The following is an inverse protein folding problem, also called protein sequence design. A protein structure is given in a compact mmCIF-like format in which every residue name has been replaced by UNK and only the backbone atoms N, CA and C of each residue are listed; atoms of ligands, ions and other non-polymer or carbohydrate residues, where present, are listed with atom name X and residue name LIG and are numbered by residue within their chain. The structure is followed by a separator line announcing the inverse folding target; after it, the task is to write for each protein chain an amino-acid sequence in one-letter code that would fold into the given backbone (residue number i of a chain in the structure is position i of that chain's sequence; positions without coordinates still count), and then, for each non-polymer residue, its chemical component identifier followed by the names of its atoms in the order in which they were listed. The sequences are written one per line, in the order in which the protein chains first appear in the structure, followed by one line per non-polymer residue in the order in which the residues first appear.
data_IF_118751304979
#
_entry.id   IF_118751304979
#
_cell.length_a   1.000
_cell.length_b   1.000
_cell.length_c   1.000
_cell.angle_alpha   90.00
_cell.angle_beta   90.00
_cell.angle_gamma   90.00
#
_symmetry.space_group_name_H-M   'P 1'
#
loop_
_entity.id
_entity.type
_entity.pdbx_description
1 polymer ?
#
# COMPACT_ATOMS: atom_id res chain seq x y z
N UNK A 1 -1.49 -5.97 -47.19
CA UNK A 1 -2.40 -6.99 -45.84
C UNK A 1 -1.07 -7.28 -45.02
N UNK A 2 0.27 -6.77 -44.59
CA UNK A 2 1.07 -6.81 -43.87
C UNK A 2 1.51 -5.39 -43.19
N UNK A 3 0.57 -4.66 -42.85
CA UNK A 3 0.99 -3.46 -42.29
C UNK A 3 0.70 -3.35 -41.19
N UNK A 4 0.93 -4.00 -40.29
CA UNK A 4 0.19 -3.81 -38.67
C UNK A 4 1.13 -4.58 -37.95
N UNK A 5 2.48 -4.65 -37.88
CA UNK A 5 3.49 -4.95 -36.98
C UNK A 5 4.48 -4.19 -36.86
N UNK A 6 4.28 -2.58 -36.78
CA UNK A 6 4.92 -1.77 -36.27
C UNK A 6 4.20 -0.51 -35.88
N UNK A 7 4.10 -0.81 -34.30
CA UNK A 7 4.12 0.06 -33.52
C UNK A 7 4.59 0.22 -32.22
N UNK A 8 5.75 -0.16 -32.06
CA UNK A 8 6.34 -0.16 -30.82
C UNK A 8 5.84 1.34 -29.87
N UNK A 9 5.75 1.85 -30.80
CA UNK A 9 5.52 3.20 -30.13
C UNK A 9 4.66 3.37 -29.11
N UNK A 10 3.52 3.12 -29.93
CA UNK A 10 2.00 2.98 -29.51
C UNK A 10 1.76 2.41 -27.66
N UNK A 11 2.46 1.02 -27.77
CA UNK A 11 2.45 0.22 -26.99
C UNK A 11 3.38 0.45 -25.77
N UNK A 12 4.54 1.26 -26.33
CA UNK A 12 5.57 1.76 -25.19
C UNK A 12 4.39 3.10 -24.53
N UNK A 13 4.07 3.95 -25.07
CA UNK A 13 3.22 4.97 -24.30
C UNK A 13 2.17 4.26 -23.70
N UNK A 14 1.89 3.25 -24.08
CA UNK A 14 0.52 2.47 -23.05
C UNK A 14 0.86 2.37 -21.94
N UNK A 15 1.66 1.18 -22.00
CA UNK A 15 3.04 0.78 -20.97
C UNK A 15 3.41 2.20 -19.94
N UNK A 16 3.99 2.90 -20.33
CA UNK A 16 4.16 4.34 -19.51
C UNK A 16 3.05 4.92 -18.87
N UNK A 17 2.49 5.01 -19.03
CA UNK A 17 0.87 5.33 -18.71
C UNK A 17 0.64 4.49 -17.41
N UNK A 18 0.71 3.60 -17.96
CA UNK A 18 0.19 2.45 -16.82
C UNK A 18 0.71 2.07 -16.22
N UNK A 19 2.10 1.97 -16.12
CA UNK A 19 3.23 2.00 -15.10
C UNK A 19 3.20 3.36 -14.40
N UNK A 20 3.32 4.74 -14.77
CA UNK A 20 3.16 5.71 -14.01
C UNK A 20 1.70 5.79 -13.22
N UNK A 21 0.58 5.69 -13.61
CA UNK A 21 -0.45 5.53 -13.14
C UNK A 21 -0.61 4.68 -11.67
N UNK A 22 0.05 3.13 -11.69
CA UNK A 22 0.26 2.39 -10.34
C UNK A 22 1.15 3.14 -9.45
N UNK A 23 2.72 3.50 -10.31
CA UNK A 23 3.58 3.68 -9.75
C UNK A 23 2.88 5.06 -8.60
N UNK A 24 2.05 5.93 -9.24
CA UNK A 24 1.21 7.15 -8.05
C UNK A 24 0.53 6.68 -7.35
N UNK A 25 -0.32 5.35 -7.49
CA UNK A 25 -1.56 4.57 -6.54
C UNK A 25 0.17 4.04 -5.25
N UNK A 26 0.82 3.96 -5.92
CA UNK A 26 1.64 3.47 -4.74
C UNK A 26 2.25 4.38 -3.58
N UNK A 27 2.39 5.61 -4.35
CA UNK A 27 3.21 6.68 -3.68
C UNK A 27 2.26 7.17 -2.74
N UNK A 28 0.84 7.62 -3.17
CA UNK A 28 -0.32 8.32 -2.40
C UNK A 28 -0.64 7.40 -1.27
N UNK A 29 -0.20 6.19 -0.95
CA UNK A 29 -0.59 5.25 0.13
C UNK A 29 0.72 5.98 1.05
N UNK A 30 1.93 6.61 0.71
CA UNK A 30 2.83 6.68 1.42
C UNK A 30 1.95 8.20 2.31
N UNK A 31 1.49 8.53 2.13
CA UNK A 31 1.18 10.11 3.13
C UNK A 31 0.43 9.83 3.93
N UNK A 32 -0.36 8.64 4.67
CA UNK A 32 -0.62 8.41 6.03
C UNK A 32 -0.43 7.55 6.67
N UNK A 33 0.70 7.36 6.68
CA UNK A 33 1.29 6.93 7.78
C UNK A 33 2.47 7.99 9.00
N UNK A 34 2.47 8.95 8.28
CA UNK A 34 2.40 10.67 9.70
C UNK A 34 1.77 10.96 9.41
N UNK A 35 1.04 10.50 10.97
CA UNK A 35 0.59 10.70 12.15
C UNK A 35 0.46 10.37 13.68
N UNK A 36 1.34 11.04 13.63
CA UNK A 36 1.78 11.04 15.31
C UNK A 36 2.45 10.19 15.98
N UNK A 37 3.81 10.51 16.25
CA UNK A 37 4.81 10.19 17.63
C UNK A 37 6.10 11.21 17.60
N UNK A 38 6.52 12.00 18.10
CA UNK A 38 6.33 12.10 19.52
C UNK A 38 7.26 13.54 19.51
N UNK A 39 6.31 14.72 20.11
CA UNK A 39 6.87 16.02 20.48
C UNK A 39 5.99 16.40 21.82
N UNK A 40 5.50 15.64 22.42
CA UNK A 40 5.17 16.17 23.93
C UNK A 40 6.29 15.72 24.71
N UNK A 41 7.55 16.61 25.07
CA UNK A 41 7.81 17.20 25.89
C UNK A 41 8.02 18.23 26.18
N UNK A 42 7.13 18.89 27.24
CA UNK A 42 7.61 19.94 27.71
C UNK A 42 8.22 19.93 28.56
N UNK A 43 8.59 20.97 28.71
CA UNK A 43 10.27 22.14 28.91
C UNK A 43 9.42 22.77 30.25
N UNK A 44 9.57 21.71 31.11
CA UNK A 44 9.29 22.37 32.57
C UNK A 44 10.51 22.15 33.55
N UNK A 45 11.90 23.02 34.02
CA UNK A 45 12.61 23.21 35.10
C UNK A 45 12.52 22.02 35.76
N UNK A 46 14.20 21.91 36.39
CA UNK A 46 14.66 22.34 37.37
C UNK A 46 16.10 20.84 37.41
N UNK A 47 17.15 21.65 37.74
CA UNK A 47 18.25 21.48 38.28
C UNK A 47 18.91 20.26 39.26
N UNK A 48 19.77 19.31 38.84
CA UNK A 48 21.39 18.87 39.35
C UNK A 48 22.23 17.91 39.02
N UNK A 49 23.43 18.46 39.44
CA UNK A 49 24.55 18.01 38.45
C UNK A 49 25.19 16.42 38.16
N UNK A 50 26.19 16.46 38.14
CA UNK A 50 26.56 15.38 36.84
C UNK A 50 27.78 13.95 37.50
N UNK A 51 27.59 12.73 37.08
CA UNK A 51 28.62 11.85 37.39
C UNK A 51 28.98 10.59 36.57
N UNK A 52 29.73 10.63 36.41
CA UNK A 52 30.49 9.97 35.20
C UNK A 52 30.59 8.04 35.48
N UNK A 53 30.18 7.29 34.21
CA UNK A 53 30.99 6.29 33.92
C UNK A 53 30.39 5.67 32.48
N UNK A 54 31.69 5.30 31.72
CA UNK A 54 32.03 4.89 30.17
C UNK A 54 30.91 4.12 29.76
N UNK A 55 30.23 3.83 29.15
CA UNK A 55 29.48 2.98 28.25
C UNK A 55 29.70 3.02 27.17
N UNK A 56 30.68 2.39 25.57
CA UNK A 56 31.00 2.08 24.56
C UNK A 56 29.47 1.81 23.42
N UNK A 57 29.48 2.81 22.37
CA UNK A 57 29.16 2.15 21.03
C UNK A 57 27.35 2.25 21.46
N UNK A 58 26.33 2.80 21.95
CA UNK A 58 24.96 2.53 21.51
C UNK A 58 24.96 3.30 20.14
N UNK A 59 25.23 2.72 18.73
CA UNK A 59 24.68 2.95 17.71
C UNK A 59 23.46 2.15 17.57
N UNK A 60 22.46 3.22 18.28
CA UNK A 60 21.23 3.33 17.82
C UNK A 60 21.21 3.30 16.47
N UNK A 61 21.44 2.41 15.68
CA UNK A 61 20.95 2.27 13.98
C UNK A 61 19.63 2.61 14.31
N UNK A 62 19.42 4.13 13.68
CA UNK A 62 18.00 4.60 13.52
C UNK A 62 17.35 4.33 12.87
N UNK A 63 17.20 3.38 12.80
CA UNK A 63 15.65 2.15 11.93
C UNK A 63 14.56 3.56 11.48
N UNK A 64 14.52 4.33 12.24
CA UNK A 64 13.95 5.37 11.26
C UNK A 64 14.31 6.64 10.06
N UNK A 65 15.01 5.81 9.53
CA UNK A 65 15.24 5.46 7.91
C UNK A 65 13.70 4.92 7.90
N UNK A 66 12.68 5.63 7.67
CA UNK A 66 11.08 4.99 7.18
C UNK A 66 10.98 4.32 6.46
N UNK A 67 11.37 2.91 6.32
CA UNK A 67 10.96 2.06 5.60
C UNK A 67 9.61 2.23 5.35
N UNK A 68 8.99 2.99 4.43
CA UNK A 68 7.48 3.24 4.06
C UNK A 68 7.55 1.47 3.55
N UNK A 69 7.26 0.47 4.28
CA UNK A 69 7.45 -0.78 3.91
C UNK A 69 5.90 -1.02 3.62
N UNK A 70 4.76 -1.29 2.68
CA UNK A 70 3.62 -1.81 2.83
C UNK A 70 3.78 -3.41 1.55
N UNK A 71 2.86 -3.86 1.92
CA UNK A 71 2.02 -4.93 1.58
C UNK A 71 0.92 -4.31 0.37
N UNK A 72 1.25 -5.22 -0.77
CA UNK A 72 0.62 -4.67 -2.21
C UNK A 72 -0.63 -6.28 -2.14
N UNK A 73 -1.91 -5.89 -2.71
CA UNK A 73 -3.01 -6.70 -2.99
C UNK A 73 -3.56 -6.60 -4.15
N UNK A 74 -3.77 -8.26 -4.98
CA UNK A 74 -4.22 -7.83 -6.64
C UNK A 74 -5.26 -8.77 -6.41
N UNK A 75 -6.26 -9.04 -7.35
CA UNK A 75 -6.73 -9.89 -8.39
C UNK A 75 -6.02 -10.70 -9.17
N UNK A 76 -6.73 -11.19 -10.06
CA UNK A 76 -5.74 -12.31 -11.04
C UNK A 76 -5.74 -11.08 -11.74
N UNK A 77 -6.80 -10.74 -12.43
CA UNK A 77 -6.48 -9.84 -13.58
C UNK A 77 -5.65 -8.37 -13.63
N UNK A 78 -5.44 -8.23 -12.25
CA UNK A 78 -4.68 -6.87 -11.74
C UNK A 78 -3.48 -7.50 -11.24
N UNK A 79 -3.02 -8.61 -11.50
CA UNK A 79 -1.93 -9.06 -11.38
C UNK A 79 -1.20 -9.49 -12.82
N UNK A 80 -1.87 -9.94 -13.96
CA UNK A 80 -1.20 -9.71 -15.19
C UNK A 80 -0.98 -8.48 -15.34
N UNK A 81 -1.88 -7.37 -14.93
CA UNK A 81 -1.28 -5.60 -15.59
C UNK A 81 -0.24 -5.34 -14.83
N UNK A 82 -0.32 -6.13 -13.45
CA UNK A 82 1.10 -6.00 -12.87
C UNK A 82 2.19 -6.40 -13.42
N UNK A 83 2.22 -7.86 -14.04
CA UNK A 83 3.13 -8.15 -14.52
C UNK A 83 4.41 -7.67 -15.85
N UNK A 84 3.06 -7.13 -16.39
CA UNK A 84 3.80 -6.89 -17.78
C UNK A 84 4.40 -5.02 -17.70
N UNK A 85 4.22 -4.77 -16.32
CA UNK A 85 4.48 -3.09 -16.62
C UNK A 85 5.60 -2.86 -15.41
N UNK A 86 5.55 -3.62 -13.96
CA UNK A 86 6.29 -3.44 -13.02
C UNK A 86 7.27 -4.64 -13.05
N UNK A 87 8.42 -4.93 -12.69
CA UNK A 87 9.39 -5.92 -12.27
C UNK A 87 9.27 -5.67 -10.69
N UNK A 88 9.66 -6.64 -10.02
CA UNK A 88 10.28 -6.92 -8.57
C UNK A 88 11.31 -5.85 -7.93
N UNK A 89 11.97 -4.98 -9.24
CA UNK A 89 12.58 -4.25 -8.72
C UNK A 89 11.90 -2.59 -8.28
N UNK A 90 11.05 -2.87 -9.01
CA UNK A 90 10.24 -1.30 -9.24
C UNK A 90 8.99 -1.68 -7.97
N UNK A 91 9.16 -2.49 -7.73
CA UNK A 91 8.12 -2.83 -6.12
C UNK A 91 8.30 -2.46 -5.30
N UNK A 92 10.26 -3.13 -5.15
CA UNK A 92 10.74 -2.60 -4.02
C UNK A 92 10.91 -1.05 -3.58
N UNK A 93 11.45 -0.36 -5.11
CA UNK A 93 11.54 1.20 -5.14
C UNK A 93 10.37 1.48 -4.88
N UNK A 94 9.54 1.29 -4.71
CA UNK A 94 8.26 2.14 -4.30
C UNK A 94 7.56 1.38 -3.02
N UNK A 95 8.31 0.57 -2.44
CA UNK A 95 8.40 0.66 -0.36
C UNK A 95 7.82 -1.04 -0.06
N UNK A 96 7.21 -1.66 -1.98
CA UNK A 96 6.49 -2.79 -1.65
C UNK A 96 6.98 -3.97 -1.17
N UNK A 97 7.40 -4.26 -0.26
CA UNK A 97 7.87 -5.52 0.72
C UNK A 97 6.94 -7.37 0.48
N UNK A 98 5.90 -7.11 0.42
CA UNK A 98 5.29 -8.13 0.32
C UNK A 98 4.07 -8.17 -0.96
N UNK A 99 3.79 -8.51 -1.79
CA UNK A 99 2.53 -9.03 -2.32
C UNK A 99 1.50 -10.15 -2.37
N UNK A 100 0.19 -10.22 -2.37
CA UNK A 100 -0.21 -11.03 -2.24
C UNK A 100 -1.57 -11.52 -3.00
N UNK A 101 -1.74 -12.73 -3.78
CA UNK A 101 -3.08 -12.52 -4.46
C UNK A 101 -4.32 -11.93 -3.35
N UNK A 102 -5.54 -11.81 -3.96
CA UNK A 102 -6.96 -11.26 -2.99
C UNK A 102 -7.44 -12.65 -2.19
N UNK A 103 -6.97 -13.67 -3.14
CA UNK A 103 -8.08 -14.92 -3.42
C UNK A 103 -6.89 -15.94 -2.18
N UNK A 104 -6.18 -15.78 -1.93
CA UNK A 104 -4.89 -16.44 -1.13
C UNK A 104 -5.50 -16.39 0.43
N UNK A 105 -4.93 -17.04 1.17
CA UNK A 105 -5.37 -17.13 2.29
C UNK A 105 -4.27 -16.46 3.29
N UNK A 106 -4.38 -15.10 3.46
CA UNK A 106 -3.48 -14.08 4.28
C UNK A 106 -3.06 -14.35 6.07
N UNK A 107 -1.82 -14.11 6.34
CA UNK A 107 -2.22 -13.66 7.90
C UNK A 107 -2.21 -12.35 7.96
N UNK A 108 -3.09 -12.34 9.22
CA UNK A 108 -3.03 -10.93 9.52
C UNK A 108 -1.37 -9.91 10.02
N UNK A 109 -1.36 -8.97 9.53
CA UNK A 109 -0.21 -7.72 9.44
C UNK A 109 -0.68 -6.49 10.22
N UNK A 110 -0.75 -6.53 11.12
CA UNK A 110 -1.25 -5.35 11.94
C UNK A 110 -0.32 -3.87 11.67
N UNK A 111 0.82 -4.21 11.87
CA UNK A 111 1.58 -3.10 11.11
C UNK A 111 1.90 -2.39 10.00
N UNK A 112 1.63 -3.04 9.32
CA UNK A 112 2.07 -3.04 7.71
C UNK A 112 0.77 -1.97 7.09
N UNK A 113 0.79 -1.14 6.39
CA UNK A 113 0.11 -0.53 5.50
C UNK A 113 -0.52 -1.47 4.03
N UNK A 114 -1.56 -1.63 4.06
CA UNK A 114 -1.95 -2.47 2.68
C UNK A 114 -2.61 -1.40 1.27
N UNK A 115 -1.66 -2.10 0.50
CA UNK A 115 -2.56 -1.23 -0.82
C UNK A 115 -3.51 -2.59 -2.08
N UNK A 116 -4.70 -2.30 -2.25
CA UNK A 116 -5.39 -2.86 -2.60
C UNK A 116 -4.87 -2.68 -4.29
N UNK A 117 -4.84 -3.34 -5.12
CA UNK A 117 -4.89 -3.42 -6.87
C UNK A 117 -6.19 -4.06 -7.20
N UNK A 118 -7.14 -4.19 -7.61
CA UNK A 118 -8.23 -4.91 -7.52
C UNK A 118 -9.37 -4.90 -8.74
N UNK A 119 -10.05 -5.20 -9.50
CA UNK A 119 -11.27 -5.30 -10.40
C UNK A 119 -12.21 -4.80 -9.56
N UNK A 120 -13.04 -3.97 -9.98
CA UNK A 120 -14.73 -3.61 -9.29
C UNK A 120 -15.33 -4.95 -9.49
N UNK A 121 -15.53 -5.91 -8.72
CA UNK A 121 -16.38 -7.08 -9.06
C UNK A 121 -16.72 -6.98 -7.75
N UNK A 122 -18.29 -7.25 -7.51
CA UNK A 122 -18.91 -7.90 -6.09
C UNK A 122 -17.78 -9.21 -5.39
N UNK A 123 -17.43 -9.97 -5.54
CA UNK A 123 -16.40 -10.65 -4.69
C UNK A 123 -14.98 -10.29 -4.56
N UNK A 124 -14.78 -9.24 -5.11
CA UNK A 124 -13.47 -8.77 -4.58
C UNK A 124 -13.65 -7.67 -3.56
N UNK A 125 -15.35 -6.78 -3.37
CA UNK A 125 -15.73 -5.87 -2.39
C UNK A 125 -16.07 -6.90 -1.43
N UNK A 126 -16.62 -8.17 -1.31
CA UNK A 126 -16.69 -9.08 -0.56
C UNK A 126 -15.73 -9.24 0.74
N UNK A 127 -14.87 -9.51 -0.01
CA UNK A 127 -13.10 -9.63 0.21
C UNK A 127 -12.82 -8.66 0.99
N UNK A 128 -12.87 -7.88 0.14
CA UNK A 128 -11.91 -5.87 1.13
C UNK A 128 -12.82 -6.21 2.55
N UNK A 129 -14.12 -6.00 2.43
CA UNK A 129 -14.72 -5.51 3.71
C UNK A 129 -14.79 -6.53 4.51
N UNK A 130 -14.60 -8.46 4.10
CA UNK A 130 -13.86 -9.10 5.09
C UNK A 130 -12.90 -8.55 5.88
N UNK A 131 -11.61 -8.44 5.02
CA UNK A 131 -10.49 -7.76 5.53
C UNK A 131 -10.26 -6.95 6.54
N UNK A 132 -11.04 -5.76 6.02
CA UNK A 132 -11.52 -4.38 6.77
C UNK A 132 -12.07 -5.12 8.30
N UNK A 133 -12.91 -5.71 7.80
CA UNK A 133 -13.72 -6.06 9.24
C UNK A 133 -12.92 -6.77 10.91
N UNK A 134 -11.67 -8.11 10.15
CA UNK A 134 -10.83 -8.47 10.63
C UNK A 134 -9.40 -7.51 10.92
N UNK A 135 -9.72 -6.30 10.37
CA UNK A 135 -8.44 -5.10 10.87
C UNK A 135 -7.31 -6.18 9.88
N UNK A 136 -6.95 -6.50 8.71
CA UNK A 136 -6.14 -7.24 8.63
C UNK A 136 -4.49 -6.62 8.61
N UNK A 137 -4.67 -4.84 8.63
CA UNK A 137 -3.51 -4.63 8.29
C UNK A 137 -3.67 -2.90 8.70
N UNK A 138 -2.57 -2.12 9.08
CA UNK A 138 -2.45 -0.64 9.91
C UNK A 138 -3.91 -0.21 8.78
N UNK A 139 -3.41 0.02 7.82
CA UNK A 139 -4.50 1.40 6.64
C UNK A 139 -4.67 0.11 5.47
N UNK A 140 -5.64 0.69 5.13
CA UNK A 140 -6.62 0.24 3.70
C UNK A 140 -6.50 1.72 2.67
N UNK A 141 -5.99 0.99 1.49
CA UNK A 141 -5.43 1.89 0.15
C UNK A 141 -6.16 1.04 -1.03
N UNK A 142 -7.28 1.64 -1.31
CA UNK A 142 -8.51 0.32 -2.29
C UNK A 142 -7.92 1.14 -3.81
N UNK A 143 -7.57 0.27 -4.74
CA UNK A 143 -7.45 0.96 -5.96
C UNK A 143 -8.02 0.06 -7.00
N UNK A 144 -9.07 0.39 -7.57
CA UNK A 144 -9.68 -0.16 -8.68
C UNK A 144 -8.92 -0.26 -10.10
N UNK A 145 -9.16 -0.99 -10.29
CA UNK A 145 -8.63 -1.27 -11.77
C UNK A 145 -8.95 -0.74 -13.18
N UNK A 146 -10.54 -0.22 -12.54
CA UNK A 146 -11.35 0.68 -14.07
C UNK A 146 -12.50 1.11 -13.30
N UNK A 147 -13.49 2.01 -13.52
CA UNK A 147 -14.39 3.27 -13.35
C UNK A 147 -15.56 1.66 -12.18
N UNK A 148 -15.80 1.86 -11.13
CA UNK A 148 -16.45 1.57 -10.52
C UNK A 148 -18.15 2.02 -10.60
N UNK A 149 -18.67 0.86 -10.62
CA UNK A 149 -20.70 1.85 -10.51
C UNK A 149 -20.88 2.33 -9.23
N UNK A 150 -21.95 3.32 -9.46
CA UNK A 150 -22.43 3.18 -8.47
C UNK A 150 -22.64 2.27 -7.08
N UNK A 151 -23.97 1.32 -8.18
CA UNK A 151 -24.35 0.41 -7.27
C UNK A 151 -23.41 -0.46 -6.22
N UNK A 152 -21.87 -0.44 -6.86
CA UNK A 152 -20.94 -1.43 -6.28
C UNK A 152 -20.64 -0.59 -5.00
N UNK A 153 -20.43 0.93 -5.01
CA UNK A 153 -20.10 1.66 -4.31
C UNK A 153 -20.99 1.59 -3.10
N UNK A 154 -21.96 1.92 -3.54
CA UNK A 154 -23.08 1.80 -2.67
C UNK A 154 -23.22 0.40 -2.15
N UNK A 155 -22.70 -0.26 -2.28
CA UNK A 155 -23.05 -2.14 -1.87
C UNK A 155 -21.88 -1.87 -0.92
N UNK A 156 -20.65 -1.57 -1.18
CA UNK A 156 -19.27 -1.00 -0.77
C UNK A 156 -19.69 -0.38 1.01
N UNK A 157 -20.03 1.02 0.38
CA UNK A 157 -20.79 1.55 1.67
C UNK A 157 -21.69 0.99 2.57
N UNK A 158 -22.44 0.27 2.38
CA UNK A 158 -23.45 -0.57 3.15
C UNK A 158 -22.72 -1.55 3.62
N UNK A 159 -21.87 -2.38 3.07
CA UNK A 159 -21.20 -3.18 4.03
C UNK A 159 -20.43 -3.42 4.96
N UNK A 160 -19.70 -2.44 4.17
CA UNK A 160 -19.04 -1.42 5.39
C UNK A 160 -19.33 -0.80 6.66
N UNK A 161 -20.49 -0.35 6.54
CA UNK A 161 -21.46 0.34 7.46
C UNK A 161 -22.21 -0.91 8.39
N UNK A 162 -22.37 -1.86 7.69
CA UNK A 162 -23.24 -3.39 8.17
C UNK A 162 -22.27 -4.07 9.26
N UNK A 163 -20.82 -3.82 9.16
CA UNK A 163 -19.90 -4.94 9.52
C UNK A 163 -19.04 -3.53 10.93
N UNK A 164 -19.00 -2.33 11.00
CA UNK A 164 -18.41 -1.48 11.55
C UNK A 164 -17.54 -1.61 11.27
N UNK A 165 -16.54 -1.45 10.15
CA UNK A 165 -15.68 -1.77 9.70
C UNK A 165 -14.42 -0.20 9.74
#
# INVERSE_FOLDING_TARGET
LLLLLSFPWVMEGIRQKQTEAIVRCLQLAESEGKRDSFSTFSSSSSSSSPSSSSAPGKEEFDLSVSLNWKVLIFDDHCADIVAQVLHREDLRKHGVTLHLPLNSSRQKIEDAPAVYLVSPTKKNIEKIVEDLSYQMYSSFNIHFSSKVSEDLLNMLARMCAERKC
#
